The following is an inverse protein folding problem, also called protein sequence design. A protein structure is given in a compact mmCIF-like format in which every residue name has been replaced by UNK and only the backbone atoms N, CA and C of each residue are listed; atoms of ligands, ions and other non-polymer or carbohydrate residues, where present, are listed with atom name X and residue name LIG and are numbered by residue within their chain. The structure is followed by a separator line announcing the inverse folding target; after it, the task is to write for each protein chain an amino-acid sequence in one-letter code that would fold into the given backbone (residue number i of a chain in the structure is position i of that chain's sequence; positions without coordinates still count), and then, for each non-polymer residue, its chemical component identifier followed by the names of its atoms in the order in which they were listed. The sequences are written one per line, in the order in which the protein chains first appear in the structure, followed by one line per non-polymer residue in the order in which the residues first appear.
data_IF_096131017130
#
_entry.id   IF_096131017130
#
_cell.length_a   1.000
_cell.length_b   1.000
_cell.length_c   1.000
_cell.angle_alpha   90.00
_cell.angle_beta   90.00
_cell.angle_gamma   90.00
#
_symmetry.space_group_name_H-M   'P 1'
#
loop_
_entity.id
_entity.type
_entity.pdbx_description
1 polymer ?
#
# COMPACT_ATOMS: atom_id res chain seq x y z
N UNK A 1 6.49 -22.28 23.31
CA UNK A 1 5.75 -20.86 23.84
C UNK A 1 6.09 -20.32 22.20
N UNK A 2 5.55 -19.93 21.22
CA UNK A 2 5.46 -19.20 20.00
C UNK A 2 5.53 -16.96 20.10
N UNK A 3 6.66 -16.73 19.82
CA UNK A 3 7.04 -15.48 20.62
C UNK A 3 5.90 -14.67 19.87
N UNK A 4 5.07 -13.52 20.64
CA UNK A 4 4.03 -12.53 20.01
C UNK A 4 4.79 -11.69 19.49
N UNK A 5 4.98 -11.47 18.53
CA UNK A 5 5.36 -10.25 17.53
C UNK A 5 4.81 -9.20 18.01
N UNK A 6 5.21 -8.27 18.42
CA UNK A 6 4.85 -6.89 18.15
C UNK A 6 5.53 -5.83 17.11
N UNK A 7 5.00 -5.10 16.53
CA UNK A 7 4.97 -4.32 15.71
C UNK A 7 5.50 -2.49 16.47
N UNK A 8 6.48 -2.14 16.26
CA UNK A 8 6.43 -0.81 16.38
C UNK A 8 7.35 0.33 15.24
N UNK A 9 6.17 1.19 14.59
CA UNK A 9 6.52 1.95 13.64
C UNK A 9 5.54 2.83 13.29
N UNK A 10 5.92 3.34 12.16
CA UNK A 10 4.78 4.64 11.39
C UNK A 10 4.14 3.82 10.32
N UNK A 11 3.13 3.24 10.21
CA UNK A 11 1.85 3.29 9.22
C UNK A 11 1.01 4.38 8.25
N UNK A 12 1.35 4.64 7.58
CA UNK A 12 0.82 6.14 6.83
C UNK A 12 -0.60 5.59 6.74
N UNK A 13 -1.51 5.63 7.26
CA UNK A 13 -3.37 5.59 7.36
C UNK A 13 -3.87 6.18 6.04
N UNK A 14 -3.13 7.21 5.82
CA UNK A 14 -3.84 8.08 4.75
C UNK A 14 -2.51 8.82 3.77
N UNK A 15 -2.56 8.38 2.37
CA UNK A 15 -1.42 8.99 1.26
C UNK A 15 -2.05 9.92 0.50
N UNK A 16 -1.84 10.73 -0.05
CA UNK A 16 -2.45 11.58 -1.39
C UNK A 16 -1.14 12.25 -2.25
N UNK A 17 -1.79 11.53 -3.36
CA UNK A 17 -0.96 12.01 -4.38
C UNK A 17 -1.53 12.36 -5.57
N UNK A 18 -1.23 13.08 -6.86
CA UNK A 18 -1.80 12.90 -8.16
C UNK A 18 -1.06 12.41 -8.84
N UNK A 19 -1.77 12.66 -10.41
CA UNK A 19 -1.92 11.90 -11.66
C UNK A 19 -0.62 11.40 -11.92
N UNK A 20 0.61 11.55 -11.92
CA UNK A 20 2.48 11.36 -11.87
C UNK A 20 2.33 11.24 -11.24
N UNK A 21 2.56 10.96 -9.68
CA UNK A 21 2.81 10.26 -8.41
C UNK A 21 2.18 8.81 -8.56
N UNK A 22 3.54 8.15 -7.21
CA UNK A 22 3.41 7.23 -6.97
C UNK A 22 3.32 6.81 -5.49
N UNK A 23 3.20 5.55 -5.38
CA UNK A 23 3.20 5.12 -3.47
C UNK A 23 4.17 4.46 -3.24
N UNK A 24 5.39 4.81 -2.44
CA UNK A 24 6.13 3.71 -2.66
C UNK A 24 5.87 3.01 -1.27
N UNK A 25 6.35 1.54 -0.96
CA UNK A 25 6.49 1.51 0.62
C UNK A 25 7.49 0.85 0.54
N UNK A 26 8.08 0.46 2.13
CA UNK A 26 9.09 -0.07 2.27
C UNK A 26 9.41 -0.65 3.55
N UNK A 27 9.85 -1.68 3.80
CA UNK A 27 10.27 -2.32 5.26
C UNK A 27 11.51 -2.86 5.22
N UNK A 28 12.61 -2.49 6.12
CA UNK A 28 13.62 -3.40 5.82
C UNK A 28 13.78 -4.77 6.87
N UNK A 29 12.91 -5.09 7.50
CA UNK A 29 12.62 -6.16 8.16
C UNK A 29 11.51 -7.26 8.28
N UNK A 30 10.74 -6.68 7.34
CA UNK A 30 9.41 -7.52 6.71
C UNK A 30 8.81 -8.20 5.39
N UNK A 31 8.67 -8.59 5.13
CA UNK A 31 7.64 -9.36 4.28
C UNK A 31 6.69 -7.97 4.04
N UNK A 32 6.68 -7.47 3.15
CA UNK A 32 5.65 -6.53 2.55
C UNK A 32 4.84 -7.06 1.82
N UNK A 33 2.69 -6.80 2.06
CA UNK A 33 1.93 -7.24 1.05
C UNK A 33 1.10 -5.79 1.10
N UNK A 34 0.68 -5.39 0.15
CA UNK A 34 -0.38 -3.89 -0.22
C UNK A 34 -1.19 -4.70 -0.60
N UNK A 35 -2.72 -4.91 -0.32
CA UNK A 35 -4.27 -5.62 -1.44
C UNK A 35 -4.97 -4.53 -0.95
N UNK A 36 -4.96 -3.79 -2.73
CA UNK A 36 -6.54 -3.11 -2.89
C UNK A 36 -7.54 -3.89 -3.00
N UNK A 37 -8.75 -3.53 -3.18
CA UNK A 37 -10.11 -4.11 -3.77
C UNK A 37 -9.62 -4.10 -5.38
N UNK A 38 -10.17 -5.61 -5.49
CA UNK A 38 -9.98 -5.60 -7.06
C UNK A 38 -10.95 -4.77 -7.54
N UNK A 39 -11.96 -4.09 -7.42
CA UNK A 39 -12.91 -3.67 -8.00
C UNK A 39 -12.53 -2.24 -7.89
N UNK A 40 -11.70 -2.08 -7.22
CA UNK A 40 -11.21 -0.38 -6.72
C UNK A 40 -10.00 -0.19 -6.42
N UNK A 41 -9.32 -0.02 -7.11
CA UNK A 41 -7.86 -0.19 -7.19
C UNK A 41 -7.53 1.35 -8.09
N UNK A 42 -6.39 2.45 -8.09
CA UNK A 42 -6.11 3.12 -8.76
C UNK A 42 -4.89 2.64 -9.93
N UNK A 43 -4.04 1.56 -9.49
CA UNK A 43 -3.62 0.98 -10.19
C UNK A 43 -3.15 -0.28 -10.75
N UNK A 44 -1.85 -0.16 -11.98
CA UNK A 44 -2.17 -1.50 -12.42
C UNK A 44 -2.38 -3.38 -12.03
N UNK A 45 -1.57 -3.19 -10.81
CA UNK A 45 -2.14 -4.31 -9.76
C UNK A 45 -3.15 -3.57 -8.90
N UNK A 46 -3.52 -4.76 -8.07
CA UNK A 46 -4.03 -4.62 -6.91
C UNK A 46 -3.52 -4.93 -5.85
N UNK A 47 -2.50 -6.12 -6.15
CA UNK A 47 -1.70 -6.84 -4.70
C UNK A 47 -0.24 -6.41 -5.37
N UNK A 48 0.66 -5.82 -4.50
CA UNK A 48 1.82 -5.80 -4.56
C UNK A 48 2.52 -6.47 -3.32
N UNK A 49 3.76 -7.12 -3.47
CA UNK A 49 4.52 -7.91 -2.38
C UNK A 49 5.95 -7.87 -2.58
N UNK A 50 6.42 -7.76 -1.84
CA UNK A 50 8.17 -7.15 -1.92
C UNK A 50 9.03 -7.86 -0.37
N UNK A 51 10.30 -8.48 -0.23
CA UNK A 51 10.64 -9.04 0.82
C UNK A 51 11.46 -7.92 1.09
N UNK A 52 12.01 -8.10 3.14
CA UNK A 52 12.73 -7.13 3.47
C UNK A 52 13.41 -6.13 2.82
N UNK A 53 13.71 -4.95 2.48
CA UNK A 53 14.77 -3.92 1.95
C UNK A 53 14.53 -3.74 0.61
N UNK A 54 13.53 -4.38 -0.13
CA UNK A 54 12.77 -3.82 -1.57
C UNK A 54 11.64 -2.89 -1.30
N UNK A 55 11.54 -1.93 -2.10
CA UNK A 55 10.81 -0.99 -2.33
C UNK A 55 9.58 -1.67 -3.54
N UNK A 56 8.59 -1.42 -2.97
CA UNK A 56 7.20 -2.10 -3.39
C UNK A 56 6.73 -0.08 -4.24
N UNK A 57 6.36 -0.86 -5.78
CA UNK A 57 6.46 1.12 -6.25
C UNK A 57 4.82 0.56 -6.87
N UNK A 58 3.80 1.47 -6.39
CA UNK A 58 2.52 1.55 -7.25
C UNK A 58 2.45 1.43 -8.98
N UNK A 59 3.28 2.22 -8.96
CA UNK A 59 3.33 2.68 -10.30
C UNK A 59 2.21 4.00 -10.11
N UNK A 60 2.17 5.12 -11.33
CA UNK A 60 1.42 6.15 -11.37
C UNK A 60 -0.12 5.21 -11.42
N UNK A 61 -1.41 5.98 -11.20
CA UNK A 61 -2.72 5.76 -11.35
C UNK A 61 -3.00 5.57 -12.67
N UNK A 62 -3.41 4.39 -12.81
CA UNK A 62 -4.40 4.36 -14.58
C UNK A 62 -4.59 5.66 -15.23
N UNK A 63 -4.41 6.09 -15.98
CA UNK A 63 -5.36 7.20 -16.85
C UNK A 63 -7.07 6.80 -17.22
N UNK A 64 -7.17 8.28 -16.68
CA UNK A 64 -9.07 8.08 -16.37
C UNK A 64 -9.52 7.46 -15.33
N UNK A 65 -8.81 7.49 -14.08
CA UNK A 65 -9.31 6.68 -12.94
C UNK A 65 -9.88 8.54 -12.04
N UNK A 66 -10.90 7.97 -11.53
CA UNK A 66 -11.43 9.11 -10.78
C UNK A 66 -10.88 9.58 -9.61
N UNK A 67 -10.52 10.85 -9.81
CA UNK A 67 -10.34 11.37 -7.89
C UNK A 67 -11.31 10.55 -7.18
N UNK A 68 -10.49 10.42 -5.75
CA UNK A 68 -10.83 9.95 -4.44
C UNK A 68 -10.49 8.86 -3.66
N UNK A 69 -10.74 8.40 -3.01
CA UNK A 69 -10.35 7.42 -1.79
C UNK A 69 -10.52 6.16 -2.33
N UNK A 70 -9.29 5.75 -2.42
CA UNK A 70 -8.65 4.26 -2.73
C UNK A 70 -8.38 3.19 -1.35
N UNK A 71 -8.84 2.63 -0.77
CA UNK A 71 -8.56 1.43 0.58
C UNK A 71 -7.89 0.57 0.10
N UNK A 72 -6.56 0.22 1.18
CA UNK A 72 -6.18 -1.21 0.92
C UNK A 72 -5.85 -2.21 2.45
N UNK A 73 -5.43 -2.78 2.63
CA UNK A 73 -4.80 -4.10 3.46
C UNK A 73 -3.78 -4.31 3.70
N UNK A 74 -2.79 -3.62 4.72
CA UNK A 74 -1.45 -4.23 4.73
C UNK A 74 -1.23 -5.19 5.58
N UNK A 75 -0.44 -6.19 4.83
CA UNK A 75 0.07 -7.28 5.68
C UNK A 75 1.48 -7.35 5.65
N UNK A 76 2.41 -7.64 6.92
CA UNK A 76 3.53 -7.87 7.26
C UNK A 76 3.81 -9.75 7.51
N UNK A 77 4.65 -10.01 7.22
CA UNK A 77 5.18 -11.27 7.19
C UNK A 77 3.90 -12.17 6.89
N UNK A 78 2.49 -12.20 5.97
CA UNK A 78 1.65 -12.58 6.55
C UNK A 78 0.34 -12.06 7.02
N UNK A 79 0.72 -11.70 8.11
CA UNK A 79 -0.09 -10.87 9.23
C UNK A 79 -0.98 -10.45 8.53
N UNK A 80 -2.06 -10.00 8.74
CA UNK A 80 -2.74 -8.90 8.35
C UNK A 80 -2.81 -7.56 9.76
N UNK A 81 -2.00 -6.16 9.55
CA UNK A 81 -1.55 -5.51 10.29
C UNK A 81 -2.11 -4.35 10.48
N UNK A 82 -3.19 -3.83 9.53
CA UNK A 82 -3.91 -2.64 9.89
C UNK A 82 -4.28 -2.34 7.74
N UNK A 83 -5.00 -1.06 7.99
CA UNK A 83 -5.31 -0.36 6.30
C UNK A 83 -4.76 0.46 6.45
N UNK A 84 -5.15 1.25 4.81
CA UNK A 84 -4.36 2.51 4.88
C UNK A 84 -4.97 3.08 3.27
N UNK A 85 -4.73 4.53 2.96
CA UNK A 85 -5.80 4.96 1.95
C UNK A 85 -5.08 5.72 1.03
N UNK A 86 -4.81 5.42 -0.32
CA UNK A 86 -4.41 6.55 -1.17
C UNK A 86 -5.43 7.71 -1.80
N UNK A 87 -5.36 8.65 -1.75
CA UNK A 87 -6.15 9.72 -2.19
C UNK A 87 -5.75 10.65 -3.24
N UNK A 88 -6.03 10.10 -4.37
CA UNK A 88 -6.29 10.68 -5.52
C UNK A 88 -6.68 11.97 -5.86
N UNK A 89 -5.66 13.08 -5.83
CA UNK A 89 -6.46 14.05 -6.40
C UNK A 89 -6.94 14.47 -7.44
N UNK A 90 -7.83 15.32 -7.62
CA UNK A 90 -8.28 16.05 -8.97
C UNK A 90 -6.35 16.52 -9.77
N UNK A 91 -6.56 17.18 -11.20
CA UNK A 91 -5.18 17.39 -11.52
C UNK A 91 -5.04 18.86 -11.47
#
# INVERSE_FOLDING_TARGET
MAEKLVLVGVVPEIVVIGPAEQVVWLSDTANLKIEFDPNRCPFQSNVFQAPPGRQLQSGPPRPGTNPGSYKYRLWMNDQPIGHGEVILREK
#
